data_IF_268617532508
#
_entry.id   IF_268617532508
#
_cell.length_a   1.000
_cell.length_b   1.000
_cell.length_c   1.000
_cell.angle_alpha   90.00
_cell.angle_beta   90.00
_cell.angle_gamma   90.00
#
_symmetry.space_group_name_H-M   'P 1'
#
loop_
_entity.id
_entity.type
_entity.pdbx_description
1 polymer ?
#
# COMPACT_ATOMS: atom_id res chain seq x y z
N UNK A 1 16.06 16.17 -7.83
CA UNK A 1 16.08 16.41 -6.49
C UNK A 1 16.77 15.21 -5.86
N UNK A 2 17.48 15.86 -4.47
CA UNK A 2 17.97 14.49 -4.03
C UNK A 2 17.57 14.81 -2.49
N UNK A 3 16.82 13.65 -1.98
CA UNK A 3 16.20 13.40 -1.01
C UNK A 3 17.00 13.73 0.12
N UNK A 4 16.59 14.23 1.10
CA UNK A 4 17.46 14.37 2.77
C UNK A 4 17.91 13.15 3.19
N UNK A 5 18.85 13.17 2.89
CA UNK A 5 19.72 11.42 3.45
C UNK A 5 19.30 11.48 5.29
N UNK A 6 18.60 12.32 5.95
CA UNK A 6 18.19 11.98 7.17
C UNK A 6 17.36 11.82 7.57
N UNK A 7 16.27 11.86 6.75
CA UNK A 7 14.97 11.35 6.25
C UNK A 7 14.62 10.10 6.40
N UNK A 8 13.80 9.49 6.88
CA UNK A 8 13.35 7.95 6.78
C UNK A 8 12.03 7.88 5.69
N UNK A 9 12.55 7.11 5.41
CA UNK A 9 12.03 6.93 3.56
C UNK A 9 11.01 5.71 3.91
N UNK A 10 9.31 6.40 3.33
CA UNK A 10 8.79 5.40 3.55
C UNK A 10 7.85 5.55 1.92
N UNK A 11 7.61 3.86 1.77
CA UNK A 11 6.79 3.66 0.33
C UNK A 11 5.77 3.29 0.87
N UNK A 12 4.77 4.53 -0.23
CA UNK A 12 3.14 5.09 -0.25
C UNK A 12 2.71 4.66 -1.69
N UNK A 13 2.27 3.49 -1.65
CA UNK A 13 1.44 2.76 -3.23
C UNK A 13 -0.07 3.60 -3.14
N UNK A 14 -0.23 3.78 -4.67
CA UNK A 14 -1.41 3.95 -4.91
C UNK A 14 -1.74 5.08 -4.58
N UNK A 15 -0.90 6.52 -4.43
CA UNK A 15 -0.99 7.42 -3.66
C UNK A 15 -1.68 8.75 -5.00
N UNK A 16 -1.80 8.00 -6.52
CA UNK A 16 -2.78 8.82 -7.87
C UNK A 16 -4.17 8.55 -7.20
N UNK A 17 -4.48 7.59 -6.64
CA UNK A 17 -5.86 7.26 -6.33
C UNK A 17 -6.63 8.21 -5.15
N UNK A 18 -7.94 8.24 -5.32
CA UNK A 18 -8.68 9.09 -4.62
C UNK A 18 -7.94 9.00 -2.93
N UNK A 19 -8.04 7.99 -1.76
CA UNK A 19 -7.51 8.48 -0.63
C UNK A 19 -6.31 8.82 -0.49
N UNK A 20 -5.31 7.95 -1.55
CA UNK A 20 -3.75 8.34 -1.26
C UNK A 20 -3.35 10.03 -1.90
N UNK A 21 -3.90 10.71 -2.65
CA UNK A 21 -3.97 11.82 -3.06
C UNK A 21 -4.40 12.80 -2.28
N UNK A 22 -5.21 12.48 -1.05
CA UNK A 22 -5.45 13.87 0.07
C UNK A 22 -4.23 13.30 1.28
N UNK A 23 -3.92 11.75 1.16
CA UNK A 23 -2.75 11.24 2.18
C UNK A 23 -1.88 12.57 1.71
N UNK A 24 -0.86 12.21 0.98
CA UNK A 24 0.22 12.66 0.89
C UNK A 24 0.32 14.08 1.08
N UNK A 25 -0.20 15.11 0.72
CA UNK A 25 0.03 16.10 1.06
C UNK A 25 0.05 16.66 2.68
N UNK A 26 -1.23 16.06 2.89
CA UNK A 26 -1.04 15.90 4.67
C UNK A 26 0.10 15.49 5.06
N UNK A 27 0.09 14.26 4.89
CA UNK A 27 1.24 13.98 5.43
C UNK A 27 3.07 14.73 5.15
N UNK A 28 3.29 15.05 4.03
CA UNK A 28 3.98 16.14 3.67
C UNK A 28 4.25 17.47 4.84
N UNK A 29 2.85 17.36 4.61
CA UNK A 29 2.90 19.00 5.50
C UNK A 29 3.29 18.96 7.10
N UNK A 30 2.70 17.59 7.47
CA UNK A 30 2.95 17.26 8.93
C UNK A 30 4.28 16.35 9.21
N UNK A 31 4.94 15.72 8.56
CA UNK A 31 6.11 14.70 8.82
C UNK A 31 7.29 15.45 8.07
N UNK A 32 8.20 16.60 8.40
CA UNK A 32 9.00 17.41 7.57
C UNK A 32 10.15 16.23 7.88
N UNK A 33 10.41 15.25 8.48
CA UNK A 33 11.60 14.20 8.80
C UNK A 33 11.05 13.22 8.04
N UNK A 34 10.36 13.13 7.03
CA UNK A 34 10.00 11.37 6.41
C UNK A 34 10.54 12.19 4.55
N UNK A 35 10.70 11.08 3.99
CA UNK A 35 10.54 11.30 2.50
C UNK A 35 9.43 10.49 2.21
N UNK A 36 8.38 10.14 1.00
CA UNK A 36 7.64 9.96 0.72
C UNK A 36 8.23 9.47 -0.96
N UNK A 37 8.40 7.33 -1.10
CA UNK A 37 8.78 7.64 -2.20
C UNK A 37 6.83 6.52 -2.50
N UNK A 38 6.62 7.72 -3.94
CA UNK A 38 5.33 7.00 -3.95
C UNK A 38 5.25 6.26 -5.16
N UNK A 39 5.02 4.95 -5.26
CA UNK A 39 4.90 3.92 -6.63
C UNK A 39 3.21 3.37 -6.86
N UNK A 40 2.86 3.75 -8.42
CA UNK A 40 1.55 4.03 -8.62
C UNK A 40 1.97 3.86 -10.02
N UNK A 41 0.76 2.52 -10.52
CA UNK A 41 0.82 2.13 -11.67
C UNK A 41 0.05 2.82 -12.97
N UNK A 42 -0.51 4.35 -12.28
CA UNK A 42 -1.92 5.00 -12.75
C UNK A 42 -2.62 4.11 -13.98
N UNK A 43 -3.53 3.56 -13.59
CA UNK A 43 -4.87 2.56 -14.04
C UNK A 43 -5.87 3.80 -13.56
N UNK A 44 -6.81 3.47 -14.52
CA UNK A 44 -7.85 4.29 -14.87
C UNK A 44 -8.65 5.05 -13.45
N UNK A 45 -7.63 4.72 -12.60
CA UNK A 45 -8.17 5.55 -11.04
C UNK A 45 -6.98 6.06 -10.22
N UNK A 46 -5.93 6.62 -11.19
CA UNK A 46 -4.99 7.33 -10.82
C UNK A 46 -4.56 8.36 -11.73
N UNK A 47 -4.32 9.67 -10.94
CA UNK A 47 -4.38 10.93 -11.53
C UNK A 47 -2.96 11.82 -11.44
N UNK A 48 -2.19 12.04 -11.75
CA UNK A 48 -1.02 12.53 -11.02
C UNK A 48 -1.28 14.21 -10.66
N UNK A 49 -2.60 14.96 -11.66
CA UNK A 49 -2.96 15.96 -11.24
C UNK A 49 -3.59 16.46 -9.99
N UNK A 50 -4.08 15.54 -9.20
CA UNK A 50 -3.91 15.18 -7.52
C UNK A 50 -2.87 15.50 -7.03
N UNK A 51 -1.80 15.59 -7.50
CA UNK A 51 -0.43 15.38 -6.74
C UNK A 51 0.45 16.58 -7.18
N UNK A 52 0.14 17.25 -8.26
CA UNK A 52 0.79 18.51 -8.81
C UNK A 52 1.83 19.38 -7.41
N UNK A 53 0.57 19.48 -6.40
CA UNK A 53 1.30 20.44 -4.95
C UNK A 53 2.61 19.83 -4.77
N UNK A 54 2.67 18.28 -4.72
CA UNK A 54 3.90 17.28 -3.91
C UNK A 54 4.69 17.34 -4.65
N UNK A 55 4.70 18.04 -6.27
CA UNK A 55 5.81 18.16 -7.40
C UNK A 55 7.23 18.33 -6.89
N UNK A 56 6.74 19.64 -6.31
CA UNK A 56 7.77 20.59 -5.96
C UNK A 56 8.58 20.38 -4.69
N UNK A 57 7.70 19.59 -3.84
CA UNK A 57 8.29 18.61 -2.45
C UNK A 57 10.07 17.98 -2.69
N UNK A 58 10.61 18.78 -1.88
CA UNK A 58 12.06 17.64 -1.99
C UNK A 58 12.03 16.32 -1.17
N UNK A 59 10.97 16.06 -0.29
CA UNK A 59 10.93 15.18 0.35
C UNK A 59 9.97 14.07 -0.58
N UNK A 60 9.30 14.48 -1.77
CA UNK A 60 8.28 13.47 -2.20
C UNK A 60 9.45 12.94 -3.80
N UNK A 61 8.89 11.73 -3.90
CA UNK A 61 9.20 11.15 -5.42
C UNK A 61 8.15 10.18 -5.46
N UNK A 62 7.43 10.44 -7.12
CA UNK A 62 7.13 9.54 -8.09
C UNK A 62 7.83 8.65 -9.01
N UNK A 63 7.11 7.29 -8.84
CA UNK A 63 7.53 6.60 -9.32
C UNK A 63 6.32 5.63 -10.34
N UNK A 64 6.64 6.01 -11.55
CA UNK A 64 5.26 5.10 -12.15
C UNK A 64 5.83 3.37 -12.05
N UNK A 65 5.39 2.65 -11.53
CA UNK A 65 5.45 1.24 -11.57
C UNK A 65 4.29 -0.13 -11.14
N UNK A 66 4.45 -0.86 -11.37
CA UNK A 66 3.41 -1.86 -10.99
C UNK A 66 3.70 -2.63 -9.45
N UNK A 67 3.55 -2.66 -8.25
CA UNK A 67 3.49 -3.58 -7.05
C UNK A 67 3.52 -4.76 -7.54
N UNK A 68 3.39 -5.23 -8.34
CA UNK A 68 3.73 -7.11 -8.55
C UNK A 68 5.25 -6.94 -9.61
N UNK A 69 5.51 -6.17 -9.97
CA UNK A 69 7.40 -5.78 -10.57
C UNK A 69 8.14 -6.49 -9.30
N UNK A 70 8.24 -6.94 -9.13
CA UNK A 70 9.16 -7.54 -7.59
C UNK A 70 11.01 -6.42 -7.82
N UNK A 71 10.98 -7.13 -9.14
CA UNK A 71 12.83 -6.52 -9.33
C UNK A 71 12.44 -4.65 -9.40
N UNK A 72 11.42 -4.04 -9.39
CA UNK A 72 11.39 -2.88 -9.00
C UNK A 72 10.65 -2.26 -7.89
N UNK A 73 10.16 -3.40 -7.11
CA UNK A 73 10.04 -3.19 -5.50
C UNK A 73 10.97 -3.32 -4.72
N UNK A 74 12.09 -4.23 -4.97
CA UNK A 74 13.26 -4.55 -4.59
C UNK A 74 14.61 -3.50 -4.70
N UNK A 75 14.22 -3.42 -5.83
CA UNK A 75 14.92 -1.68 -6.29
C UNK A 75 15.01 -0.34 -5.53
N UNK A 76 13.43 -0.25 -5.04
CA UNK A 76 13.05 0.47 -4.36
C UNK A 76 13.65 0.70 -3.05
N UNK A 77 13.08 -0.53 -2.65
CA UNK A 77 13.73 -0.97 -1.15
C UNK A 77 14.75 -0.28 -0.53
N UNK A 78 16.17 -0.93 -1.87
CA UNK A 78 17.74 -1.29 -1.60
C UNK A 78 18.08 0.45 -2.15
N UNK A 79 17.79 1.28 -2.97
CA UNK A 79 17.62 2.92 -3.32
C UNK A 79 17.85 3.81 -2.63
N UNK A 80 15.83 3.29 -2.17
CA UNK A 80 15.74 4.91 -0.99
C UNK A 80 15.64 4.26 0.71
N UNK A 81 16.47 3.02 1.06
CA UNK A 81 16.04 2.64 2.27
C UNK A 81 14.92 2.67 2.75
N UNK A 82 14.03 1.88 1.93
CA UNK A 82 12.74 2.23 3.03
C UNK A 82 12.68 1.45 4.58
N UNK A 83 12.04 2.37 5.17
CA UNK A 83 11.67 2.36 6.70
C UNK A 83 10.54 2.14 7.18
N UNK A 84 9.46 2.27 6.43
CA UNK A 84 8.39 1.68 6.10
C UNK A 84 7.11 1.66 4.97
N UNK A 85 6.10 1.24 4.97
CA UNK A 85 5.35 1.01 4.01
C UNK A 85 3.86 1.36 4.10
N UNK A 86 3.17 2.02 3.34
CA UNK A 86 1.36 2.56 3.46
C UNK A 86 0.93 2.06 2.43
N UNK A 87 0.03 1.06 2.07
CA UNK A 87 -0.28 0.28 1.14
C UNK A 87 -1.37 0.54 1.01
N UNK A 88 -2.13 1.53 -0.19
CA UNK A 88 -3.65 2.03 -0.46
C UNK A 88 -3.28 1.29 -2.27
N UNK A 89 -2.26 0.90 -2.69
CA UNK A 89 -3.00 0.56 -4.13
C UNK A 89 -3.47 -0.84 -4.23
N UNK A 90 -4.71 -0.82 -5.16
CA UNK A 90 -5.72 -1.94 -5.43
C UNK A 90 -7.21 -1.71 -5.68
N UNK A 91 -6.85 -2.80 -6.88
CA UNK A 91 -8.59 -2.70 -7.58
C UNK A 91 -9.87 -2.60 -6.34
N UNK A 92 -10.50 -1.42 -6.50
CA UNK A 92 -11.31 -1.32 -5.35
C UNK A 92 -12.98 -1.41 -6.27
N UNK A 93 -13.45 -1.56 -7.35
CA UNK A 93 -14.73 -0.97 -7.75
C UNK A 93 -15.19 -2.89 -7.85
N UNK A 94 -16.71 -3.11 -6.77
CA UNK A 94 -17.52 -4.47 -6.87
C UNK A 94 -17.23 -4.59 -8.11
N UNK A 95 -18.23 -4.10 -9.06
CA UNK A 95 -18.87 -4.16 -10.40
C UNK A 95 -17.72 -5.01 -11.21
N UNK A 96 -16.60 -3.82 -11.43
CA UNK A 96 -15.49 -4.40 -12.28
C UNK A 96 -15.00 -5.87 -11.51
N UNK A 97 -15.02 -6.18 -10.56
CA UNK A 97 -14.27 -7.17 -9.59
C UNK A 97 -15.19 -8.61 -10.56
N UNK A 98 -16.52 -8.42 -10.27
CA UNK A 98 -17.22 -9.34 -10.72
C UNK A 98 -17.04 -9.56 -12.73
N UNK A 99 -16.94 -8.57 -13.19
CA UNK A 99 -16.63 -8.75 -14.70
C UNK A 99 -15.32 -9.54 -14.76
N UNK A 100 -14.27 -9.17 -13.82
CA UNK A 100 -12.93 -9.35 -14.61
C UNK A 100 -12.15 -9.50 -12.99
N UNK A 101 -12.81 -10.48 -12.54
CA UNK A 101 -11.45 -10.96 -11.00
C UNK A 101 -10.52 -11.82 -11.02
N UNK A 102 -10.04 -11.52 -12.67
CA UNK A 102 -8.29 -12.07 -12.64
C UNK A 102 -7.00 -11.06 -12.03
N UNK A 103 -7.83 -9.65 -12.32
CA UNK A 103 -7.11 -8.57 -12.18
C UNK A 103 -6.75 -8.34 -11.02
N UNK A 104 -8.02 -8.33 -10.25
CA UNK A 104 -7.95 -7.88 -8.88
C UNK A 104 -7.29 -9.30 -7.64
N UNK A 105 -7.29 -10.37 -8.27
CA UNK A 105 -6.14 -11.13 -7.69
C UNK A 105 -4.96 -11.19 -8.14
N UNK A 106 -4.36 -10.12 -9.37
CA UNK A 106 -3.04 -10.22 -9.44
C UNK A 106 -3.00 -8.92 -8.56
N UNK A 107 -3.88 -7.90 -8.64
CA UNK A 107 -2.89 -6.63 -8.02
C UNK A 107 -3.10 -6.90 -6.88
N UNK A 108 -4.26 -7.13 -6.26
CA UNK A 108 -4.86 -7.43 -4.64
C UNK A 108 -3.98 -8.15 -3.62
N UNK A 109 -3.48 -8.98 -4.26
CA UNK A 109 -2.90 -10.68 -3.87
C UNK A 109 -1.71 -10.69 -4.19
N UNK A 110 -1.01 -11.11 -5.52
CA UNK A 110 0.24 -11.08 -5.86
C UNK A 110 0.58 -10.13 -5.59
N UNK A 111 0.25 -8.62 -5.72
CA UNK A 111 0.86 -7.06 -5.75
C UNK A 111 0.85 -7.17 -4.02
N UNK A 112 0.42 -7.55 -3.30
CA UNK A 112 0.52 -7.72 -1.58
C UNK A 112 1.25 -8.55 -1.72
N UNK A 113 1.12 -8.87 -1.63
CA UNK A 113 2.44 -10.76 -1.51
C UNK A 113 3.61 -10.08 -1.78
N UNK A 114 3.73 -9.48 -3.08
CA UNK A 114 5.49 -9.14 -3.53
C UNK A 114 5.57 -8.19 -2.48
N UNK A 115 5.05 -6.98 -2.09
CA UNK A 115 5.36 -5.83 -1.64
C UNK A 115 6.05 -6.53 0.28
N UNK A 116 5.27 -7.17 0.67
CA UNK A 116 4.84 -7.44 2.08
C UNK A 116 6.54 -8.96 1.93
N UNK A 117 6.80 -9.67 1.38
CA UNK A 117 7.88 -10.25 0.98
C UNK A 117 9.10 -9.56 0.80
N UNK A 118 9.06 -9.04 -0.17
CA UNK A 118 10.06 -8.04 -0.18
C UNK A 118 10.96 -7.07 0.86
N UNK A 119 9.56 -6.66 1.70
CA UNK A 119 9.88 -5.63 3.41
C UNK A 119 10.56 -6.60 4.34
N UNK A 120 10.03 -7.76 4.29
CA UNK A 120 10.10 -8.68 5.14
C UNK A 120 12.07 -9.34 5.23
N UNK A 121 12.26 -9.22 4.07
CA UNK A 121 13.78 -9.71 3.12
C UNK A 121 14.42 -8.92 3.63
N UNK A 122 13.96 -7.50 3.37
CA UNK A 122 14.96 -6.09 3.54
C UNK A 122 14.89 -6.01 4.74
N UNK A 123 13.94 -5.67 5.31
CA UNK A 123 13.87 -6.08 6.89
C UNK A 123 14.39 -6.98 8.14
N UNK A 124 14.36 -8.05 7.62
CA UNK A 124 14.68 -9.18 8.71
C UNK A 124 15.81 -9.71 8.57
N UNK A 125 16.20 -10.60 9.31
CA UNK A 125 17.19 -11.81 9.39
C UNK A 125 16.56 -12.82 8.93
N UNK A 126 15.37 -13.20 9.51
CA UNK A 126 15.04 -14.24 9.39
C UNK A 126 13.09 -14.05 10.23
N UNK A 127 12.44 -15.15 10.09
CA UNK A 127 10.86 -14.62 10.17
C UNK A 127 10.89 -14.34 11.75
N UNK A 128 10.70 -13.17 12.13
CA UNK A 128 9.92 -12.18 13.17
C UNK A 128 11.59 -11.85 14.06
N UNK A 129 12.52 -12.08 13.14
CA UNK A 129 13.68 -10.95 13.25
C UNK A 129 14.18 -10.26 13.11
N UNK A 130 13.93 -8.85 13.24
CA UNK A 130 14.27 -7.80 12.72
C UNK A 130 15.78 -7.71 12.32
N UNK A 131 16.19 -6.73 11.56
CA UNK A 131 17.83 -6.00 11.80
C UNK A 131 17.51 -4.72 12.61
N UNK A 132 18.76 -5.00 13.78
CA UNK A 132 18.35 -3.60 14.15
C UNK A 132 18.09 -2.30 13.92
N UNK A 133 19.03 -1.80 12.59
CA UNK A 133 18.47 -0.70 11.97
C UNK A 133 16.36 -0.50 11.31
N UNK A 134 15.88 -2.02 11.38
CA UNK A 134 14.81 -1.84 10.73
C UNK A 134 13.76 -2.07 12.37
N UNK A 135 14.30 -2.51 12.97
CA UNK A 135 13.16 -2.84 14.33
C UNK A 135 12.01 -2.12 14.30
N UNK A 136 11.81 -0.80 13.93
CA UNK A 136 10.94 0.06 14.00
C UNK A 136 10.05 0.45 12.72
N UNK A 137 10.34 -0.32 11.95
CA UNK A 137 9.37 -0.70 10.23
C UNK A 137 8.04 -0.93 10.17
N UNK A 138 7.19 -0.60 9.99
CA UNK A 138 6.32 -0.79 9.89
C UNK A 138 5.25 -1.50 8.66
N UNK A 139 4.74 -2.25 8.33
CA UNK A 139 3.85 -2.32 6.77
C UNK A 139 2.42 -2.15 7.69
N UNK A 140 1.57 -1.13 6.68
CA UNK A 140 0.53 -0.37 7.23
C UNK A 140 -0.56 -0.93 5.97
N UNK A 141 -1.14 -1.84 5.84
CA UNK A 141 -2.12 -1.74 4.85
C UNK A 141 -3.60 -1.53 5.33
N UNK A 142 -3.92 -0.81 3.96
CA UNK A 142 -5.10 -0.18 4.09
C UNK A 142 -6.08 -1.18 3.34
N UNK A 143 -6.89 -2.24 4.41
CA UNK A 143 -8.32 -2.72 3.99
C UNK A 143 -9.58 -2.25 3.98
N UNK A 144 -10.56 -2.82 3.41
CA UNK A 144 -12.26 -2.56 3.60
C UNK A 144 -12.54 -3.48 4.62
N UNK A 145 -14.26 -2.79 4.97
CA UNK A 145 -15.21 -3.80 5.76
C UNK A 145 -15.75 -4.81 4.98
N UNK A 146 -16.08 -4.34 3.45
CA UNK A 146 -16.42 -5.73 2.77
C UNK A 146 -15.82 -6.61 3.01
N UNK A 147 -14.81 -6.47 4.03
CA UNK A 147 -14.17 -7.90 4.25
C UNK A 147 -15.05 -9.15 5.12
N UNK A 148 -16.31 -8.36 6.25
CA UNK A 148 -17.06 -8.91 6.32
C UNK A 148 -18.32 -9.29 6.34
N UNK A 149 -18.38 -8.91 5.19
CA UNK A 149 -19.75 -9.53 4.39
C UNK A 149 -20.68 -8.34 4.53
N UNK A 150 -21.75 -8.86 4.75
CA UNK A 150 -23.06 -7.98 4.93
C UNK A 150 -23.55 -7.58 5.78
N UNK A 151 -24.26 -7.29 6.39
CA UNK A 151 -25.18 -6.26 7.82
C UNK A 151 -26.37 -6.36 7.53
N UNK A 152 -26.86 -6.73 8.47
CA UNK A 152 -27.76 -5.77 8.71
C UNK A 152 -28.55 -4.46 9.25
N UNK A 153 -29.71 -3.91 9.20
CA UNK A 153 -30.38 -2.63 9.14
C UNK A 153 -29.52 -2.23 10.58
N UNK A 154 -29.61 -3.01 11.19
CA UNK A 154 -28.94 -2.31 12.81
C UNK A 154 -27.64 -2.81 13.66
N UNK A 155 -26.99 -3.77 12.33
CA UNK A 155 -25.55 -3.89 13.28
C UNK A 155 -24.58 -3.20 12.65
N UNK A 156 -23.57 -3.72 13.16
CA UNK A 156 -22.10 -2.83 13.23
C UNK A 156 -21.14 -3.75 12.61
N UNK A 157 -19.81 -3.92 12.15
CA UNK A 157 -18.96 -4.35 11.79
C UNK A 157 -18.18 -4.32 13.55
N UNK A 158 -17.09 -4.83 13.80
CA UNK A 158 -16.26 -4.79 15.03
C UNK A 158 -15.34 -5.30 14.76
N UNK A 159 -13.84 -5.36 15.46
CA UNK A 159 -12.71 -6.07 15.51
C UNK A 159 -13.22 -7.55 15.43
N UNK A 160 -13.77 -8.07 15.97
CA UNK A 160 -13.94 -9.46 16.28
C UNK A 160 -15.38 -9.73 15.34
N UNK A 161 -15.87 -9.69 14.25
CA UNK A 161 -16.63 -9.81 13.33
C UNK A 161 -15.76 -10.78 12.51
N UNK A 162 -16.01 -12.04 12.14
CA UNK A 162 -15.45 -12.69 11.38
C UNK A 162 -15.70 -12.52 9.89
N UNK A 163 -14.73 -12.44 9.14
CA UNK A 163 -14.34 -12.43 7.70
C UNK A 163 -15.59 -13.43 6.65
N UNK A 164 -16.43 -12.86 6.10
CA UNK A 164 -17.22 -13.22 5.26
C UNK A 164 -17.70 -12.47 3.62
N UNK A 165 -16.32 -12.44 3.26
CA UNK A 165 -16.59 -11.64 2.13
C UNK A 165 -17.63 -12.24 1.04
N UNK A 166 -18.09 -11.49 -0.04
CA UNK A 166 -19.55 -11.71 -0.66
C UNK A 166 -19.12 -11.31 -2.02
N UNK A 167 -18.15 -10.81 -2.36
CA UNK A 167 -17.50 -10.42 -4.01
C UNK A 167 -16.10 -10.91 -4.73
N UNK A 168 -15.69 -10.76 -5.69
CA UNK A 168 -14.37 -11.14 -5.83
C UNK A 168 -13.56 -9.82 -5.33
N UNK A 169 -13.73 -8.75 -5.29
CA UNK A 169 -12.97 -7.78 -4.54
C UNK A 169 -12.91 -7.79 -3.44
N UNK A 170 -13.89 -8.04 -2.32
CA UNK A 170 -13.42 -8.08 -0.72
C UNK A 170 -12.91 -9.43 -0.76
N UNK A 171 -12.84 -10.57 -1.32
CA UNK A 171 -12.41 -11.99 -1.34
C UNK A 171 -10.86 -11.61 -1.26
N UNK A 172 -10.73 -10.47 -2.51
CA UNK A 172 -9.56 -10.51 -2.70
C UNK A 172 -8.52 -9.83 -1.67
N UNK A 173 -9.45 -8.69 -1.20
CA UNK A 173 -9.32 -8.00 0.11
C UNK A 173 -8.59 -8.83 1.38
N UNK A 174 -9.58 -9.52 1.39
CA UNK A 174 -9.85 -10.62 3.09
C UNK A 174 -8.41 -11.44 2.24
N UNK A 175 -7.69 -11.81 1.29
CA UNK A 175 -6.49 -13.01 0.71
C UNK A 175 -5.69 -12.04 1.40
N UNK A 176 -6.01 -10.64 1.35
CA UNK A 176 -4.42 -9.77 1.40
C UNK A 176 -4.27 -9.17 2.93
N UNK A 177 -4.59 -9.38 3.70
CA UNK A 177 -5.22 -9.31 4.89
C UNK A 177 -5.02 -10.42 5.61
N UNK A 178 -5.03 -11.36 5.30
CA UNK A 178 -4.34 -12.98 5.30
C UNK A 178 -3.34 -13.35 5.06
N UNK A 179 -2.22 -12.93 3.95
CA UNK A 179 -1.12 -12.25 3.84
C UNK A 179 -0.25 -11.68 4.98
N UNK A 180 -0.91 -10.54 4.96
CA UNK A 180 -0.22 -9.33 5.79
C UNK A 180 0.25 -9.71 7.49
N UNK A 181 -0.93 -10.81 7.62
CA UNK A 181 -0.84 -11.09 9.18
C UNK A 181 -0.49 -12.43 9.57
N UNK A 182 -0.28 -13.59 8.19
CA UNK A 182 0.89 -14.56 8.13
C UNK A 182 2.60 -14.45 8.83
#
# INVERSE_FOLDING_TARGET
IMFNKNNKSILVTGCAGFIGSNFVPYFLDKYSEYNIINLDLLTYAGDLENLKECESNSNYKFIKGDICNRELVEFIFTEYDIQGVIHFAAESHVDNSIKNPGVFIETNVNGTFTLVDVAQKYWMNKPNEYKEQYKDCRFHHISTDEVYGTLNETDLFTESTPYAPNSPYSASKASSDMIIRS
#
